data_IF_747773179161
#
_entry.id   IF_747773179161
#
_cell.length_a   1.000
_cell.length_b   1.000
_cell.length_c   1.000
_cell.angle_alpha   90.00
_cell.angle_beta   90.00
_cell.angle_gamma   90.00
#
_symmetry.space_group_name_H-M   'P 1'
#
loop_
_entity.id
_entity.type
_entity.pdbx_description
1 polymer ?
#
# COMPACT_ATOMS: atom_id res chain seq x y z
N UNK A 1 -11.98 -31.56 10.27
CA UNK A 1 -10.81 -31.37 10.74
C UNK A 1 -10.25 -30.16 9.76
N UNK A 2 -9.80 -29.16 10.82
CA UNK A 2 -10.25 -27.36 10.42
C UNK A 2 -9.07 -27.78 8.80
N UNK A 3 -9.84 -26.66 7.58
CA UNK A 3 -9.12 -26.44 6.45
C UNK A 3 -9.15 -24.70 6.84
N UNK A 4 -7.88 -24.00 7.17
CA UNK A 4 -7.23 -23.07 6.71
C UNK A 4 -6.14 -22.83 6.35
N UNK A 5 -6.13 -22.07 5.57
CA UNK A 5 -5.30 -21.46 4.80
C UNK A 5 -5.49 -20.64 3.34
N UNK A 6 -6.30 -20.18 2.92
CA UNK A 6 -6.48 -18.92 1.95
C UNK A 6 -6.03 -18.31 2.50
N UNK A 7 -4.47 -17.70 1.86
CA UNK A 7 -4.42 -16.11 2.15
C UNK A 7 -4.06 -16.08 0.83
N UNK A 8 -4.91 -15.44 -0.14
CA UNK A 8 -4.73 -14.41 -1.09
C UNK A 8 -5.77 -13.39 -0.84
N UNK A 9 -5.00 -12.05 -0.80
CA UNK A 9 -5.07 -10.87 -0.55
C UNK A 9 -4.57 -10.30 -1.85
N UNK A 10 -5.03 -11.55 -2.94
CA UNK A 10 -4.70 -10.99 -4.21
C UNK A 10 -6.29 -9.90 -4.43
N UNK A 11 -6.45 -8.33 -4.04
CA UNK A 11 -7.63 -7.76 -4.52
C UNK A 11 -7.12 -7.19 -5.48
N UNK A 12 -7.42 -7.64 -6.96
CA UNK A 12 -7.51 -7.30 -8.56
C UNK A 12 -8.56 -7.14 -8.57
N UNK A 13 -9.08 -5.80 -7.86
CA UNK A 13 -10.32 -5.07 -8.08
C UNK A 13 -9.83 -4.37 -9.41
N UNK A 14 -10.02 -4.87 -10.51
CA UNK A 14 -10.06 -4.05 -11.97
C UNK A 14 -10.85 -3.26 -11.98
N UNK A 15 -11.26 -2.32 -11.12
CA UNK A 15 -12.07 -0.96 -10.93
C UNK A 15 -11.41 0.16 -10.64
N UNK A 16 -10.51 0.69 -11.19
CA UNK A 16 -10.31 2.14 -11.51
C UNK A 16 -9.86 3.12 -10.28
N UNK A 17 -9.57 2.35 -9.54
CA UNK A 17 -9.06 3.10 -7.93
C UNK A 17 -8.37 2.12 -6.85
N UNK A 18 -7.58 2.21 -7.35
CA UNK A 18 -6.34 1.35 -6.67
C UNK A 18 -6.01 2.23 -5.55
N UNK A 19 -6.24 1.32 -4.33
CA UNK A 19 -5.66 2.27 -2.79
C UNK A 19 -4.60 1.15 -2.21
N UNK A 20 -3.50 2.13 -2.26
CA UNK A 20 -2.49 1.67 -1.94
C UNK A 20 -2.20 2.01 -0.43
N UNK A 21 -1.39 0.62 0.38
CA UNK A 21 -1.23 1.20 1.65
C UNK A 21 0.36 1.56 1.97
N UNK A 22 0.07 3.51 2.43
CA UNK A 22 1.35 3.76 3.52
C UNK A 22 2.32 2.55 4.21
N UNK A 23 3.77 2.84 3.66
CA UNK A 23 4.50 2.13 4.27
C UNK A 23 4.67 2.40 6.09
N UNK A 24 4.78 3.58 5.76
CA UNK A 24 5.04 4.10 7.53
C UNK A 24 4.30 4.20 8.27
N UNK A 25 2.86 4.46 7.83
CA UNK A 25 1.56 4.36 8.54
C UNK A 25 0.66 3.28 8.45
N UNK A 26 0.59 3.13 7.41
CA UNK A 26 -0.28 1.95 7.31
C UNK A 26 -1.60 2.72 6.87
N UNK A 27 -2.05 3.87 6.50
CA UNK A 27 -3.01 4.46 5.60
C UNK A 27 -3.38 4.10 4.44
N UNK A 28 -4.46 3.79 4.00
CA UNK A 28 -4.78 3.32 2.65
C UNK A 28 -5.44 4.93 2.09
N UNK A 29 -4.68 5.07 0.52
CA UNK A 29 -4.26 6.13 -0.08
C UNK A 29 -4.86 5.44 -1.11
N UNK A 30 -5.51 6.22 -2.24
CA UNK A 30 -5.91 5.97 -3.41
C UNK A 30 -4.46 6.03 -4.35
N UNK A 31 -4.30 5.25 -5.52
CA UNK A 31 -2.72 5.36 -6.70
C UNK A 31 -2.35 6.85 -6.75
N UNK A 32 -3.44 7.43 -6.92
CA UNK A 32 -3.66 9.23 -7.90
C UNK A 32 -2.86 10.01 -6.35
N UNK A 33 -3.02 9.99 -5.16
CA UNK A 33 -2.45 10.84 -3.79
C UNK A 33 -1.31 9.82 -3.24
N UNK A 34 -1.36 8.81 -3.80
CA UNK A 34 -0.46 7.91 -3.05
C UNK A 34 1.19 8.23 -3.90
N UNK A 35 1.98 8.36 -3.24
CA UNK A 35 3.82 8.76 -3.58
C UNK A 35 4.22 7.47 -3.98
N UNK A 36 4.69 6.86 -4.94
CA UNK A 36 5.49 5.76 -4.87
C UNK A 36 7.03 6.03 -5.17
N UNK A 37 8.37 5.44 -4.41
CA UNK A 37 9.12 5.37 -4.45
C UNK A 37 10.09 3.94 -4.00
N UNK A 38 10.57 3.95 -5.32
CA UNK A 38 11.09 2.44 -5.63
C UNK A 38 10.75 1.49 -5.76
N UNK A 39 9.83 0.91 -4.71
CA UNK A 39 8.81 -0.13 -4.30
C UNK A 39 7.87 0.12 -3.28
N UNK A 40 7.99 1.66 -2.37
CA UNK A 40 7.33 1.11 -1.33
C UNK A 40 6.18 2.61 -1.64
N UNK A 41 5.38 2.65 -1.11
CA UNK A 41 4.06 4.05 -1.20
C UNK A 41 3.97 4.40 0.53
N UNK A 42 3.87 5.90 0.21
CA UNK A 42 3.92 7.18 1.00
C UNK A 42 2.27 7.75 0.93
N UNK A 43 1.83 8.03 1.88
CA UNK A 43 0.71 8.88 2.24
C UNK A 43 0.64 10.26 1.69
N UNK A 44 2.35 10.64 1.96
CA UNK A 44 2.75 12.00 2.10
C UNK A 44 3.99 12.21 1.72
N UNK A 45 4.61 13.35 1.25
CA UNK A 45 6.70 13.50 1.18
C UNK A 45 6.91 13.86 2.64
N UNK A 46 6.32 13.97 3.55
CA UNK A 46 7.17 13.84 5.11
C UNK A 46 7.45 12.32 5.04
N UNK A 47 5.99 11.27 5.41
CA UNK A 47 6.71 9.72 5.19
C UNK A 47 7.23 9.43 3.85
N UNK A 48 7.57 9.68 2.81
CA UNK A 48 8.69 9.19 1.51
C UNK A 48 9.52 9.98 2.22
N UNK A 49 10.25 11.25 2.94
CA UNK A 49 11.38 11.36 3.53
C UNK A 49 11.60 10.43 4.80
N UNK A 50 10.53 9.92 5.55
CA UNK A 50 11.16 9.19 6.99
C UNK A 50 11.84 7.58 6.40
N UNK A 51 10.56 7.11 4.83
CA UNK A 51 10.95 5.65 4.08
C UNK A 51 12.15 5.83 3.58
N UNK A 52 12.71 7.08 3.01
CA UNK A 52 13.78 7.22 2.14
C UNK A 52 14.90 6.49 2.72
N UNK A 53 15.06 7.56 3.82
CA UNK A 53 16.00 7.52 4.32
C UNK A 53 16.76 6.59 5.10
N UNK A 54 16.03 4.95 5.16
CA UNK A 54 16.58 3.66 5.71
C UNK A 54 17.45 3.36 4.26
#
# INVERSE_FOLDING_TARGET
MKKFRKTPNTVTHSSNNTMLACSVCGIHIPENEAIISKTKVYCSEQHLKQGASE
#
